data_IF_820389355994
#
_entry.id   IF_820389355994
#
_cell.length_a   1.000
_cell.length_b   1.000
_cell.length_c   1.000
_cell.angle_alpha   90.00
_cell.angle_beta   90.00
_cell.angle_gamma   90.00
#
_symmetry.space_group_name_H-M   'P 1'
#
loop_
_entity.id
_entity.type
_entity.pdbx_description
1 polymer ?
#
# COMPACT_ATOMS: atom_id res chain seq x y z
N UNK A 1 5.76 -11.89 -6.09
CA UNK A 1 6.68 -11.30 -4.77
C UNK A 1 5.92 -10.60 -3.73
N UNK A 2 5.76 -10.98 -2.39
CA UNK A 2 4.91 -10.37 -1.55
C UNK A 2 5.90 -9.47 -0.80
N UNK A 3 5.02 -8.29 -0.46
CA UNK A 3 6.00 -6.75 0.07
C UNK A 3 5.14 -6.87 1.30
N UNK A 4 4.33 -7.44 2.09
CA UNK A 4 3.26 -7.01 3.48
C UNK A 4 3.45 -8.42 4.04
N UNK A 5 4.40 -8.04 5.45
CA UNK A 5 4.22 -9.33 6.29
C UNK A 5 2.87 -9.51 7.18
N UNK A 6 2.39 -8.72 7.30
CA UNK A 6 0.51 -8.74 7.98
C UNK A 6 -0.20 -7.86 7.54
N UNK A 7 -1.05 -7.99 7.63
CA UNK A 7 -2.27 -6.84 7.24
C UNK A 7 -3.67 -7.49 8.24
N UNK A 8 -4.52 -5.92 9.10
CA UNK A 8 -5.46 -6.17 8.99
C UNK A 8 -6.53 -5.38 8.28
N UNK A 9 -7.52 -5.96 8.57
CA UNK A 9 -8.69 -5.25 8.55
C UNK A 9 -9.55 -4.62 9.24
N UNK A 10 -10.37 -3.25 9.42
CA UNK A 10 -10.60 -2.87 10.54
C UNK A 10 -11.58 -1.86 9.61
N UNK A 11 -13.05 -1.69 10.42
CA UNK A 11 -14.41 -0.82 10.41
C UNK A 11 -14.33 0.17 11.31
N UNK A 12 -14.30 1.56 10.55
CA UNK A 12 -14.81 2.42 11.34
C UNK A 12 -16.18 3.02 11.10
N UNK A 13 -16.59 3.47 12.10
CA UNK A 13 -18.25 4.32 11.88
C UNK A 13 -18.28 5.84 12.17
N UNK A 14 -18.40 6.28 11.25
CA UNK A 14 -18.25 7.89 11.29
C UNK A 14 -19.64 8.15 12.16
N UNK A 15 -19.84 9.42 12.68
CA UNK A 15 -20.61 10.30 13.34
C UNK A 15 -22.31 9.99 13.04
N UNK A 16 -22.61 10.09 11.76
CA UNK A 16 -24.09 9.82 10.84
C UNK A 16 -24.13 8.61 10.43
N UNK A 17 -23.22 7.35 11.54
CA UNK A 17 -23.76 6.00 11.24
C UNK A 17 -23.02 5.51 10.26
N UNK A 18 -22.59 5.70 9.16
CA UNK A 18 -21.82 5.01 8.21
C UNK A 18 -20.79 4.46 8.43
N UNK A 19 -20.53 3.46 7.94
CA UNK A 19 -19.36 2.24 8.42
C UNK A 19 -18.35 2.31 6.42
N UNK A 20 -17.28 2.35 7.05
CA UNK A 20 -15.87 2.22 6.12
C UNK A 20 -15.04 1.24 6.74
N UNK A 21 -14.31 0.63 5.69
CA UNK A 21 -13.00 -0.13 5.97
C UNK A 21 -12.12 0.54 5.32
N UNK A 22 -10.62 0.19 6.22
CA UNK A 22 -9.76 -0.09 6.03
C UNK A 22 -8.50 -0.76 6.37
N UNK A 23 -7.58 -1.34 5.48
CA UNK A 23 -6.10 -2.46 6.14
C UNK A 23 -5.19 -1.51 6.30
N UNK A 24 -4.68 -2.30 7.41
CA UNK A 24 -3.31 -1.65 8.46
C UNK A 24 -2.47 -2.44 8.12
N UNK A 25 -1.57 -2.10 6.76
CA UNK A 25 -0.55 -3.34 6.26
C UNK A 25 0.81 -3.26 6.66
N UNK A 26 1.58 -4.21 7.65
CA UNK A 26 3.08 -3.83 8.02
C UNK A 26 4.12 -4.74 6.89
N UNK A 27 5.51 -4.10 6.90
CA UNK A 27 6.32 -5.15 6.45
C UNK A 27 7.80 -4.31 6.89
N UNK A 28 8.43 -5.37 7.24
CA UNK A 28 9.35 -4.30 8.28
C UNK A 28 10.71 -5.26 6.84
N UNK A 29 11.77 -3.97 6.70
CA UNK A 29 12.59 -4.06 5.87
C UNK A 29 13.84 -4.39 6.25
N UNK A 30 14.04 -5.99 6.10
CA UNK A 30 15.12 -6.82 6.74
C UNK A 30 16.33 -5.84 6.42
N UNK A 31 16.72 -5.81 5.27
CA UNK A 31 18.53 -4.77 4.72
C UNK A 31 19.17 -6.23 3.14
N UNK A 32 18.36 -7.40 3.40
CA UNK A 32 18.94 -8.43 2.31
C UNK A 32 17.92 -8.28 1.00
N UNK A 33 16.78 -7.47 0.96
CA UNK A 33 15.82 -7.77 -0.03
C UNK A 33 16.44 -7.42 -1.41
N UNK A 34 16.48 -7.88 -2.44
CA UNK A 34 17.15 -7.24 -3.81
C UNK A 34 16.69 -5.71 -4.12
N UNK A 35 15.62 -5.76 -3.77
CA UNK A 35 15.35 -3.99 -4.50
C UNK A 35 16.52 -2.78 -3.46
N UNK A 36 16.84 -3.51 -2.16
CA UNK A 36 17.99 -2.42 -2.21
C UNK A 36 19.60 -2.64 -2.50
N UNK A 37 19.82 -3.64 -3.49
CA UNK A 37 21.16 -3.87 -4.15
C UNK A 37 20.95 -3.10 -5.17
N UNK A 38 21.76 -2.18 -5.13
CA UNK A 38 22.37 -1.10 -6.14
C UNK A 38 21.38 0.36 -5.95
N UNK A 39 21.07 0.67 -5.26
CA UNK A 39 20.20 1.32 -5.03
C UNK A 39 20.02 2.06 -3.45
N UNK A 40 21.38 2.45 -3.59
CA UNK A 40 22.75 2.99 -3.60
C UNK A 40 23.82 2.37 -2.72
N UNK A 41 24.99 1.39 -3.03
CA UNK A 41 25.66 0.42 -2.14
C UNK A 41 25.82 0.79 -0.79
N UNK A 42 25.95 2.48 -0.70
CA UNK A 42 26.51 2.70 0.47
C UNK A 42 25.54 3.68 1.25
N UNK A 43 24.51 3.90 0.78
CA UNK A 43 22.94 3.96 1.37
C UNK A 43 22.38 3.63 0.65
N UNK A 44 21.55 2.24 1.38
CA UNK A 44 20.76 1.61 1.03
C UNK A 44 19.57 2.77 1.46
N UNK A 45 18.35 2.44 0.52
CA UNK A 45 17.04 3.16 0.20
C UNK A 45 16.05 2.82 -0.04
N UNK A 46 14.93 2.53 0.19
CA UNK A 46 13.86 1.63 -0.63
C UNK A 46 13.35 2.06 -1.47
N UNK A 47 13.21 1.70 -2.80
CA UNK A 47 12.81 2.64 -3.75
C UNK A 47 11.33 2.95 -4.01
N UNK A 48 11.24 4.21 -4.18
CA UNK A 48 10.00 4.74 -4.36
C UNK A 48 9.23 3.45 -4.98
N UNK A 49 9.39 3.41 -6.18
CA UNK A 49 8.68 2.43 -6.74
C UNK A 49 7.90 1.19 -6.32
N UNK A 50 9.09 1.09 -5.49
CA UNK A 50 8.56 -0.59 -3.97
C UNK A 50 7.61 -0.19 -3.18
N UNK A 51 7.58 1.21 -2.18
CA UNK A 51 6.14 1.58 -1.85
C UNK A 51 4.90 1.41 -2.20
N UNK A 52 5.04 1.75 -3.50
CA UNK A 52 4.18 1.86 -4.20
C UNK A 52 3.45 0.76 -4.69
N UNK A 53 3.73 -0.15 -4.72
CA UNK A 53 3.94 -1.71 -5.20
C UNK A 53 3.66 -2.49 -3.61
N UNK A 54 4.20 -1.52 -2.47
CA UNK A 54 3.68 -2.00 -1.51
C UNK A 54 2.07 -1.90 -1.10
N UNK A 55 2.27 -0.19 -1.20
CA UNK A 55 0.59 0.36 -1.16
C UNK A 55 -0.22 -0.77 -2.34
N UNK A 56 -0.35 -0.81 -3.60
CA UNK A 56 -0.68 -1.42 -4.36
C UNK A 56 -1.18 -2.95 -3.93
N UNK A 57 -0.34 -3.79 -3.32
CA UNK A 57 -0.51 -4.86 -2.62
C UNK A 57 -1.62 -4.99 -1.09
N UNK A 58 -1.07 -3.80 -0.45
CA UNK A 58 -1.92 -3.66 0.82
C UNK A 58 -3.70 -3.27 0.18
N UNK A 59 -3.65 -2.16 -1.04
CA UNK A 59 -4.92 -2.09 -1.25
C UNK A 59 -5.79 -3.27 -1.66
N UNK A 60 -5.20 -4.48 -2.91
CA UNK A 60 -5.35 -5.50 -3.13
C UNK A 60 -5.79 -6.66 -2.57
N UNK A 61 -5.28 -6.52 -1.15
CA UNK A 61 -5.33 -7.13 0.15
C UNK A 61 -6.47 -7.38 0.96
N UNK A 62 -7.09 -5.50 0.69
CA UNK A 62 -8.30 -5.41 1.78
C UNK A 62 -9.74 -5.89 0.76
N UNK A 63 -9.14 -5.76 -0.74
CA UNK A 63 -10.74 -6.69 -1.34
C UNK A 63 -10.76 -7.81 -1.08
N UNK A 64 -9.92 -8.42 -0.55
CA UNK A 64 -10.08 -9.85 -0.09
C UNK A 64 -11.20 -10.87 -0.33
N UNK A 65 -12.19 -11.47 -0.25
CA UNK A 65 -13.09 -11.96 -1.42
C UNK A 65 -13.24 -11.72 -2.87
N UNK A 66 -13.84 -10.66 -2.87
CA UNK A 66 -13.96 -9.79 -4.36
C UNK A 66 -13.10 -9.93 -5.44
N UNK A 67 -11.61 -10.22 -5.14
CA UNK A 67 -10.67 -10.83 -5.98
C UNK A 67 -9.87 -11.93 -5.85
N UNK A 68 -11.32 -12.91 -4.90
CA UNK A 68 -11.15 -14.64 -5.41
C UNK A 68 -10.75 -15.11 -6.49
N UNK A 69 -11.50 -14.71 -7.86
CA UNK A 69 -11.75 -15.34 -9.02
C UNK A 69 -11.54 -14.32 -9.99
N UNK A 70 -10.99 -13.38 -9.77
CA UNK A 70 -10.57 -12.03 -10.51
C UNK A 70 -9.25 -11.91 -10.46
N UNK A 71 -8.50 -11.09 -11.36
CA UNK A 71 -7.28 -10.71 -11.12
C UNK A 71 -7.33 -9.01 -10.89
N UNK A 72 -6.73 -8.18 -9.91
CA UNK A 72 -6.18 -6.81 -10.07
C UNK A 72 -5.41 -6.13 -10.91
N UNK A 73 -5.58 -5.50 -11.94
CA UNK A 73 -4.60 -5.01 -12.70
C UNK A 73 -4.47 -3.48 -12.75
N UNK A 74 -3.65 -3.11 -12.21
CA UNK A 74 -3.34 -1.61 -12.52
C UNK A 74 -3.81 -1.01 -13.41
N UNK A 75 -4.65 0.12 -13.16
CA UNK A 75 -4.70 1.46 -14.31
C UNK A 75 -4.48 2.16 -13.98
N UNK A 76 -4.28 2.90 -12.84
CA UNK A 76 -3.65 3.87 -12.63
C UNK A 76 -3.07 3.88 -11.24
N UNK A 77 -1.80 5.44 -10.77
CA UNK A 77 -1.37 5.56 -9.80
C UNK A 77 -1.38 7.24 -9.98
N UNK A 78 -1.84 7.99 -9.16
CA UNK A 78 -2.04 9.27 -8.98
C UNK A 78 -1.66 10.01 -7.81
N UNK A 79 -0.92 10.40 -7.98
CA UNK A 79 -0.87 11.93 -7.04
C UNK A 79 -0.03 11.06 -6.11
N UNK A 80 0.99 10.64 -6.26
CA UNK A 80 2.03 10.23 -5.72
C UNK A 80 2.94 11.23 -5.15
N UNK A 81 3.46 11.07 -4.00
CA UNK A 81 4.37 12.02 -2.86
C UNK A 81 5.35 11.33 -2.33
N UNK A 82 6.06 11.71 -2.24
CA UNK A 82 7.78 10.53 -1.48
C UNK A 82 7.86 11.80 -0.27
N UNK A 83 7.53 11.82 0.79
CA UNK A 83 7.71 12.67 1.39
C UNK A 83 9.14 12.38 2.32
N UNK A 84 9.40 10.68 2.84
CA UNK A 84 10.66 10.86 3.69
C UNK A 84 11.47 8.87 2.91
N UNK A 85 12.73 9.00 3.15
CA UNK A 85 13.20 8.27 3.19
C UNK A 85 12.77 6.58 3.38
N UNK A 86 12.88 5.75 3.47
CA UNK A 86 12.55 4.30 3.78
C UNK A 86 13.97 3.20 4.05
N UNK A 87 14.55 2.95 5.23
CA UNK A 87 16.15 1.95 5.34
C UNK A 87 15.76 0.92 5.53
N UNK A 88 16.43 0.03 5.30
CA UNK A 88 16.86 -0.93 6.74
C UNK A 88 17.01 -0.97 7.80
N UNK A 89 16.18 -1.66 8.22
CA UNK A 89 15.69 -1.51 9.96
C UNK A 89 14.06 -0.98 10.27
N UNK A 90 13.70 -0.23 9.38
CA UNK A 90 12.15 0.43 9.41
C UNK A 90 11.21 -0.62 9.11
N UNK A 91 9.94 -0.14 9.90
CA UNK A 91 9.04 -0.94 9.77
C UNK A 91 7.60 -0.21 8.97
N UNK A 92 7.34 -0.32 8.10
CA UNK A 92 6.90 0.54 6.94
C UNK A 92 5.28 0.14 7.40
N UNK A 93 4.17 1.02 8.02
CA UNK A 93 2.83 0.92 8.22
C UNK A 93 2.02 1.51 6.97
N UNK A 94 1.32 0.83 6.25
CA UNK A 94 0.75 0.94 5.02
C UNK A 94 -1.13 1.00 5.25
N UNK A 95 -1.76 2.28 5.77
CA UNK A 95 -3.28 2.71 5.45
C UNK A 95 -3.93 2.53 4.35
N UNK A 96 -4.46 2.11 3.93
CA UNK A 96 -5.44 2.10 2.86
C UNK A 96 -6.84 1.84 2.89
N UNK A 97 -7.40 2.61 1.89
CA UNK A 97 -8.71 2.58 1.87
C UNK A 97 -9.42 2.53 0.03
N UNK A 98 -10.96 1.86 0.28
CA UNK A 98 -11.91 1.91 -1.53
C UNK A 98 -11.96 3.12 -0.72
N UNK A 99 -12.08 4.22 -2.07
CA UNK A 99 -12.45 5.57 -2.66
C UNK A 99 -13.29 5.51 -3.31
N UNK A 100 -14.05 4.59 -4.38
CA UNK A 100 -15.10 4.55 -5.55
C UNK A 100 -14.98 3.31 -5.87
N UNK A 101 -15.89 2.83 -6.58
CA UNK A 101 -15.88 1.48 -7.36
C UNK A 101 -16.76 2.25 -8.87
N UNK A 102 -16.25 1.72 -9.74
CA UNK A 102 -17.47 2.26 -11.11
C UNK A 102 -16.87 1.03 -12.28
N UNK A 103 -17.78 0.16 -12.03
CA UNK A 103 -18.03 -1.24 -12.90
C UNK A 103 -17.21 -2.00 -12.60
N UNK A 104 -16.04 -2.33 -12.98
CA UNK A 104 -14.90 -3.36 -13.04
C UNK A 104 -13.84 -2.63 -12.30
N UNK A 105 -13.94 -1.15 -12.48
CA UNK A 105 -12.83 -0.43 -12.01
C UNK A 105 -13.02 0.02 -9.95
N UNK A 106 -12.04 -0.41 -9.37
CA UNK A 106 -12.05 -0.22 -7.80
C UNK A 106 -10.69 1.11 -7.67
N UNK A 107 -11.09 1.76 -7.01
CA UNK A 107 -10.33 3.39 -6.58
C UNK A 107 -10.30 3.34 -5.32
N UNK A 108 -8.84 3.15 -4.87
CA UNK A 108 -8.31 3.90 -3.14
C UNK A 108 -7.28 4.38 -3.06
N UNK A 109 -7.09 4.85 -1.94
CA UNK A 109 -5.96 5.47 -1.25
C UNK A 109 -4.83 5.14 -0.35
N UNK A 110 -3.87 5.12 -0.23
CA UNK A 110 -2.92 4.25 0.91
C UNK A 110 -1.89 5.77 1.20
N UNK A 111 -1.19 5.30 1.92
CA UNK A 111 -0.53 6.06 2.38
C UNK A 111 0.72 4.76 3.43
N UNK A 112 2.56 5.38 3.40
CA UNK A 112 3.06 4.55 4.13
C UNK A 112 4.15 5.01 5.09
N UNK A 113 3.86 5.01 6.10
CA UNK A 113 4.76 5.96 7.52
C UNK A 113 5.52 4.77 7.82
N UNK A 114 6.67 5.63 8.72
CA UNK A 114 7.40 5.03 9.35
C UNK A 114 7.52 5.43 10.54
N UNK A 115 7.35 5.12 11.62
CA UNK A 115 7.45 5.67 13.54
C UNK A 115 6.58 7.04 13.28
N UNK A 116 5.48 7.27 12.46
CA UNK A 116 4.36 8.10 12.40
C UNK A 116 5.19 9.37 11.46
N UNK A 117 5.96 9.32 10.73
CA UNK A 117 6.12 10.13 9.81
C UNK A 117 5.56 9.24 8.25
N UNK A 118 5.45 10.36 7.49
CA UNK A 118 4.84 10.04 5.89
C UNK A 118 5.94 10.22 5.23
N UNK A 119 6.00 8.82 4.22
CA UNK A 119 7.15 8.54 3.74
C UNK A 119 6.63 8.34 2.10
N UNK A 120 5.04 7.68 1.83
CA UNK A 120 4.71 7.62 1.03
C UNK A 120 3.37 7.82 0.64
N UNK A 121 2.11 8.63 -0.14
CA UNK A 121 1.28 8.30 -0.24
C UNK A 121 0.33 8.72 -1.86
N UNK A 122 -0.54 7.90 -1.88
CA UNK A 122 -0.73 7.63 -3.41
C UNK A 122 -2.51 7.32 -3.56
N UNK A 123 -2.99 7.95 -4.93
CA UNK A 123 -4.36 7.04 -5.42
C UNK A 123 -3.86 6.42 -6.41
N UNK A 124 -4.89 5.12 -5.79
CA UNK A 124 -4.22 3.93 -6.81
C UNK A 124 -5.93 3.76 -7.70
N UNK A 125 -5.54 2.99 -8.61
CA UNK A 125 -7.40 1.70 -9.42
C UNK A 125 -6.11 0.72 -9.99
N UNK A 126 -7.94 -0.02 -9.56
CA UNK A 126 -7.28 -1.22 -10.59
C UNK A 126 -8.71 -1.91 -11.52
N UNK A 127 -8.75 -2.67 -11.85
CA UNK A 127 -9.62 -3.37 -13.00
C UNK A 127 -9.77 -4.80 -12.17
N UNK A 128 -10.55 -5.31 -11.81
CA UNK A 128 -10.63 -6.83 -11.71
C UNK A 128 -11.40 -7.50 -12.54
N UNK A 129 -10.69 -8.55 -13.22
CA UNK A 129 -10.73 -9.23 -14.68
C UNK A 129 -10.69 -10.31 -14.31
#
# INVERSE_FOLDING_TARGET
MLLVDSIVVETETAADGTTSQYAIATYHVRGDEYFLQGHFPDYPVVPGVILCEMMAQSCALLLGDEIKNKRPLYTGIDNVRFKNQVRPGDTIVIRSSITDRRQTIVFAKAEAKVDGRLCCRGNLSFALI
#
